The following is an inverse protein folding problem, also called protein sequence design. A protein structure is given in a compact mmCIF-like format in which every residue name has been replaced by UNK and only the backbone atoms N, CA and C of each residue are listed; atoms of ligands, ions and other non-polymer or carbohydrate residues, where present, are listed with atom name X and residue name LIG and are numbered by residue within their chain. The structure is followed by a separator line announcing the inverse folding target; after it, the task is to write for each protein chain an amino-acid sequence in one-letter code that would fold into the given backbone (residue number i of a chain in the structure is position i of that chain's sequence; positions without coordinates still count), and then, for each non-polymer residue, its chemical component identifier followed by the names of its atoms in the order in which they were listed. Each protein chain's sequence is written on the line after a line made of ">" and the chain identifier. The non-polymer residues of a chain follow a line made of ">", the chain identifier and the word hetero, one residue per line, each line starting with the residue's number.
data_IF_251397251101
#
_entry.id   IF_251397251101
#
_cell.length_a   1.000
_cell.length_b   1.000
_cell.length_c   1.000
_cell.angle_alpha   90.00
_cell.angle_beta   90.00
_cell.angle_gamma   90.00
#
_symmetry.space_group_name_H-M   'P 1'
#
loop_
_entity.id
_entity.type
_entity.pdbx_description
1 polymer ?
#
# COMPACT_ATOMS: atom_id res chain seq x y z
N UNK A 1 -2.42 -14.69 80.71
CA UNK A 1 -1.37 -15.47 80.32
C UNK A 1 -1.93 -15.64 78.73
N UNK A 2 -0.80 -15.79 77.90
CA UNK A 2 -0.60 -16.28 76.56
C UNK A 2 -1.94 -15.92 75.39
N UNK A 3 -1.56 -15.13 74.89
CA UNK A 3 -2.38 -14.32 72.97
C UNK A 3 -2.25 -15.06 72.01
N UNK A 4 -3.05 -16.05 71.73
CA UNK A 4 -2.91 -16.79 70.19
C UNK A 4 -1.99 -16.06 68.85
N UNK A 5 -1.23 -16.48 68.56
CA UNK A 5 -0.04 -16.03 67.39
C UNK A 5 -0.93 -16.54 66.18
N UNK A 6 -1.48 -15.55 65.38
CA UNK A 6 -2.09 -15.36 63.57
C UNK A 6 -0.92 -16.02 62.90
N UNK A 7 -0.46 -17.05 62.66
CA UNK A 7 0.38 -17.30 61.20
C UNK A 7 -0.24 -17.81 59.94
N UNK A 8 -0.60 -16.96 59.12
CA UNK A 8 -0.60 -16.48 57.83
C UNK A 8 0.74 -17.02 57.22
N UNK A 9 0.33 -18.26 56.31
CA UNK A 9 1.72 -18.68 55.57
C UNK A 9 2.03 -17.84 54.58
N UNK A 10 3.24 -17.78 54.39
CA UNK A 10 4.18 -17.25 53.73
C UNK A 10 4.15 -18.14 52.16
N UNK A 11 3.37 -19.05 52.41
CA UNK A 11 3.47 -20.25 51.24
C UNK A 11 2.44 -19.81 50.38
N UNK A 12 1.29 -18.81 50.48
CA UNK A 12 0.22 -18.69 50.08
C UNK A 12 0.70 -17.65 48.73
N UNK A 13 1.42 -16.53 49.74
CA UNK A 13 2.04 -15.54 48.88
C UNK A 13 2.98 -15.71 47.66
N UNK A 14 3.81 -16.63 48.06
CA UNK A 14 4.52 -16.68 46.64
C UNK A 14 4.27 -17.17 45.46
N UNK A 15 2.80 -18.14 45.49
CA UNK A 15 2.18 -18.52 44.59
C UNK A 15 1.94 -18.00 43.68
N UNK A 16 1.00 -16.92 44.09
CA UNK A 16 0.28 -15.43 43.54
C UNK A 16 1.18 -14.91 42.45
N UNK A 17 1.77 -14.88 43.14
CA UNK A 17 2.92 -13.27 42.32
C UNK A 17 3.77 -14.66 41.05
N UNK A 18 3.96 -15.96 41.52
CA UNK A 18 4.94 -16.26 40.18
C UNK A 18 3.77 -16.75 38.97
N UNK A 19 2.13 -16.87 39.54
CA UNK A 19 1.47 -16.71 37.99
C UNK A 19 1.38 -15.95 37.25
N UNK A 20 1.32 -14.34 38.45
CA UNK A 20 0.81 -13.44 37.83
C UNK A 20 1.34 -12.84 36.68
N UNK A 21 3.31 -13.02 37.17
CA UNK A 21 4.16 -12.42 35.87
C UNK A 21 4.47 -13.16 35.01
N UNK A 22 3.96 -14.91 35.24
CA UNK A 22 4.12 -15.34 34.08
C UNK A 22 2.74 -15.05 32.62
N UNK A 23 1.85 -14.29 33.34
CA UNK A 23 0.66 -14.16 32.28
C UNK A 23 1.24 -12.53 31.95
N UNK A 24 1.31 -11.76 32.63
CA UNK A 24 1.77 -10.57 31.63
C UNK A 24 2.98 -10.76 30.84
N UNK A 25 3.77 -11.63 30.71
CA UNK A 25 4.98 -11.34 30.09
C UNK A 25 4.87 -12.04 28.21
N UNK A 26 3.30 -12.95 28.45
CA UNK A 26 2.99 -13.46 27.21
C UNK A 26 2.16 -12.77 26.75
N UNK A 27 1.44 -11.79 27.04
CA UNK A 27 0.61 -11.07 26.52
C UNK A 27 0.91 -9.92 25.33
N UNK A 28 1.93 -9.42 25.66
CA UNK A 28 2.99 -8.46 25.30
C UNK A 28 3.75 -8.30 23.61
N UNK A 29 3.42 -9.73 23.53
CA UNK A 29 4.00 -9.60 21.92
C UNK A 29 3.34 -10.35 20.78
N UNK A 30 1.80 -10.27 20.75
CA UNK A 30 1.18 -10.43 19.80
C UNK A 30 0.12 -9.43 19.42
N UNK A 31 0.17 -7.67 20.13
CA UNK A 31 -0.81 -7.02 19.21
C UNK A 31 0.55 -6.86 17.77
N UNK A 32 -0.98 -7.22 16.79
CA UNK A 32 -0.37 -6.49 15.65
C UNK A 32 -0.74 -5.16 16.13
N UNK A 33 0.23 -4.58 15.79
CA UNK A 33 0.42 -3.23 15.75
C UNK A 33 0.30 -2.56 13.98
N UNK A 34 -1.05 -2.07 13.81
CA UNK A 34 -1.32 -1.34 12.98
C UNK A 34 -1.42 -1.35 11.37
N UNK A 35 -2.48 -2.51 11.11
CA UNK A 35 -3.24 -2.34 9.31
C UNK A 35 -4.12 -1.05 9.59
N UNK A 36 -4.08 -0.38 10.73
CA UNK A 36 -5.26 0.92 10.51
C UNK A 36 -5.09 2.39 10.17
N UNK A 37 -4.16 2.41 10.13
CA UNK A 37 -3.06 3.78 10.21
C UNK A 37 -3.39 4.21 8.66
N UNK A 38 -3.78 3.39 7.62
CA UNK A 38 -3.85 4.03 6.12
C UNK A 38 -5.62 3.92 6.05
N UNK A 39 -6.84 2.93 6.80
CA UNK A 39 -7.92 3.35 6.15
C UNK A 39 -8.36 4.88 7.33
N UNK A 40 -7.71 5.11 8.02
CA UNK A 40 -7.93 6.77 8.28
C UNK A 40 -6.83 7.40 7.98
N UNK A 41 -6.58 8.49 7.28
CA UNK A 41 -5.16 9.33 7.11
C UNK A 41 -6.11 10.87 7.82
N UNK A 42 -4.81 11.31 7.92
CA UNK A 42 -4.69 13.08 8.31
C UNK A 42 -4.54 13.90 6.91
N UNK A 43 -5.69 14.85 6.29
CA UNK A 43 -5.76 15.29 5.57
C UNK A 43 -6.28 17.12 6.29
N UNK A 44 -5.53 17.87 6.06
CA UNK A 44 -5.55 19.54 6.98
C UNK A 44 -6.13 19.26 8.37
N UNK A 45 -5.40 18.31 8.92
CA UNK A 45 -5.64 18.47 10.18
C UNK A 45 -6.49 17.49 10.68
N UNK A 46 -7.61 17.22 10.06
CA UNK A 46 -8.69 16.51 10.28
C UNK A 46 -8.60 14.74 9.72
N UNK A 47 -9.42 14.01 10.36
CA UNK A 47 -9.56 12.37 9.89
C UNK A 47 -9.92 12.31 8.31
N UNK A 48 -9.76 11.63 7.65
CA UNK A 48 -10.56 11.34 5.99
C UNK A 48 -10.20 9.42 5.92
N UNK A 49 -11.34 8.94 5.98
CA UNK A 49 -11.73 7.91 5.86
C UNK A 49 -11.43 7.10 4.70
N UNK A 50 -11.94 6.09 4.23
CA UNK A 50 -11.48 4.94 3.05
C UNK A 50 -12.27 5.93 1.77
N UNK A 51 -13.82 6.13 2.47
CA UNK A 51 -14.76 7.08 1.58
C UNK A 51 -14.92 7.84 1.62
N UNK A 52 -13.74 9.15 2.07
CA UNK A 52 -13.75 10.32 1.90
C UNK A 52 -14.90 11.13 2.93
N UNK A 53 -15.45 12.18 1.89
CA UNK A 53 -16.38 13.11 2.79
C UNK A 53 -17.61 12.78 1.78
N UNK A 54 -17.46 11.81 0.65
CA UNK A 54 -18.34 11.42 0.26
C UNK A 54 -19.74 11.56 0.44
N UNK A 55 -21.15 12.42 0.11
CA UNK A 55 -22.48 12.25 0.96
C UNK A 55 -23.52 11.37 0.07
N UNK A 56 -23.40 11.48 -1.27
CA UNK A 56 -24.25 10.19 -2.34
C UNK A 56 -23.23 9.06 -2.00
N UNK A 57 -24.21 8.43 -2.46
CA UNK A 57 -23.94 6.34 -2.24
C UNK A 57 -23.36 6.32 -3.45
N UNK A 58 -23.14 6.94 -4.56
CA UNK A 58 -22.28 6.33 -5.83
C UNK A 58 -20.97 6.57 -5.70
N UNK A 59 -20.58 7.73 -5.04
CA UNK A 59 -19.38 8.10 -4.49
C UNK A 59 -18.96 8.02 -3.65
N UNK A 60 -19.56 7.62 -2.35
CA UNK A 60 -19.23 6.88 -1.20
C UNK A 60 -18.81 5.49 -1.53
N UNK A 61 -19.46 4.61 -2.30
CA UNK A 61 -18.73 3.44 -3.25
C UNK A 61 -17.34 3.20 -3.62
N UNK A 62 -17.51 4.36 -4.44
CA UNK A 62 -16.50 4.81 -5.45
C UNK A 62 -15.16 5.03 -4.56
N UNK A 63 -15.50 5.84 -3.90
CA UNK A 63 -14.22 6.28 -3.16
C UNK A 63 -13.65 4.94 -2.22
N UNK A 64 -14.22 4.41 -1.58
CA UNK A 64 -13.56 2.90 -1.21
C UNK A 64 -12.51 2.42 -2.24
N UNK A 65 -13.01 1.97 -3.21
CA UNK A 65 -12.38 1.64 -4.58
C UNK A 65 -10.85 2.44 -4.90
N UNK A 66 -11.06 3.90 -4.80
CA UNK A 66 -10.28 4.94 -5.46
C UNK A 66 -9.30 4.54 -4.32
N UNK A 67 -9.14 4.67 -2.92
CA UNK A 67 -8.94 4.54 -1.54
C UNK A 67 -8.13 3.60 -1.18
N UNK A 68 -8.24 2.29 -2.10
CA UNK A 68 -7.36 0.88 -1.93
C UNK A 68 -5.63 1.45 -1.45
N UNK A 69 -5.02 0.26 -0.61
CA UNK A 69 -3.98 0.98 -0.35
C UNK A 69 -3.41 -0.66 0.01
N UNK A 70 -3.67 -1.70 -0.18
CA UNK A 70 -3.17 -3.25 -0.77
C UNK A 70 -2.82 -3.44 -1.85
N UNK A 71 -1.60 -3.92 -2.02
CA UNK A 71 -1.20 -4.27 -2.85
C UNK A 71 -2.16 -5.90 -3.95
N UNK A 72 -2.25 -5.68 -4.62
CA UNK A 72 -2.62 -7.04 -5.72
C UNK A 72 -1.97 -8.32 -5.09
N UNK A 73 -3.16 -9.38 -4.84
CA UNK A 73 -1.96 -10.48 -5.08
C UNK A 73 -2.29 -11.01 -6.10
N UNK A 74 -1.53 -12.42 -6.58
CA UNK A 74 -1.16 -13.02 -8.46
C UNK A 74 -2.38 -13.24 -8.72
N UNK A 75 -3.97 -13.57 -7.52
CA UNK A 75 -5.42 -13.91 -8.33
C UNK A 75 -5.55 -13.22 -8.26
N UNK A 76 -5.51 -11.48 -7.94
CA UNK A 76 -6.45 -10.56 -8.25
C UNK A 76 -5.79 -9.92 -9.87
N UNK A 77 -5.24 -10.22 -10.43
CA UNK A 77 -4.55 -9.56 -11.77
C UNK A 77 -5.54 -10.77 -12.85
N UNK A 78 -6.37 -9.57 -13.50
CA UNK A 78 -6.61 -10.17 -14.70
C UNK A 78 -5.97 -9.46 -16.12
N UNK A 79 -4.78 -10.88 -16.42
CA UNK A 79 -3.85 -10.40 -17.35
C UNK A 79 -4.67 -9.91 -19.08
N UNK A 80 -5.59 -10.64 -19.17
CA UNK A 80 -6.46 -10.15 -20.37
C UNK A 80 -6.71 -8.41 -20.50
N UNK A 81 -6.24 -7.50 -19.60
CA UNK A 81 -7.13 -6.54 -19.56
C UNK A 81 -5.86 -5.52 -19.65
N UNK A 82 -5.37 -5.32 -21.44
CA UNK A 82 -4.16 -4.05 -21.52
C UNK A 82 -4.75 -2.77 -21.70
N UNK A 83 -4.03 -2.32 -22.09
CA UNK A 83 -4.09 -0.19 -21.89
C UNK A 83 -4.74 -0.21 -23.50
N UNK A 84 -4.52 -0.87 -24.69
CA UNK A 84 -5.32 -1.20 -25.57
C UNK A 84 -6.73 -1.82 -25.52
N UNK A 85 -6.90 -2.51 -24.56
CA UNK A 85 -8.12 -3.15 -23.81
C UNK A 85 -8.63 -1.80 -23.62
N UNK A 86 -8.39 -1.19 -22.51
CA UNK A 86 -9.15 -0.58 -21.57
C UNK A 86 -9.66 1.08 -22.31
N UNK A 87 -8.35 1.39 -23.33
CA UNK A 87 -8.93 2.54 -24.34
C UNK A 87 -9.76 2.51 -24.80
N UNK A 88 -10.78 1.61 -25.23
CA UNK A 88 -12.07 1.18 -25.78
C UNK A 88 -13.07 0.56 -25.13
N UNK A 89 -12.88 0.50 -23.74
CA UNK A 89 -14.09 0.19 -23.08
C UNK A 89 -15.06 1.24 -22.36
N UNK A 90 -16.25 1.25 -22.84
CA UNK A 90 -16.92 2.10 -22.09
C UNK A 90 -17.95 1.43 -21.00
N UNK A 91 -18.33 -0.17 -21.21
CA UNK A 91 -18.95 -0.80 -20.33
C UNK A 91 -18.64 -0.74 -18.89
N UNK A 92 -19.18 -0.03 -18.05
CA UNK A 92 -18.97 -0.27 -16.59
C UNK A 92 -19.29 -1.49 -15.89
N UNK A 93 -19.76 -2.73 -16.97
CA UNK A 93 -19.54 -3.93 -16.77
C UNK A 93 -18.74 -5.10 -17.39
N UNK A 94 -18.28 -4.59 -17.94
CA UNK A 94 -16.79 -4.94 -18.34
C UNK A 94 -15.72 -5.97 -17.95
N UNK A 95 -15.97 -5.09 -16.99
CA UNK A 95 -14.71 -5.66 -15.57
C UNK A 95 -15.25 -5.89 -14.69
N UNK A 96 -14.45 -6.47 -13.53
CA UNK A 96 -14.33 -6.25 -12.21
C UNK A 96 -13.78 -5.16 -11.46
N UNK A 97 -14.12 -4.43 -10.63
CA UNK A 97 -13.62 -3.72 -9.93
C UNK A 97 -12.46 -4.31 -8.90
N UNK A 98 -12.75 -5.65 -8.84
CA UNK A 98 -12.01 -6.35 -7.99
C UNK A 98 -10.78 -6.99 -8.33
N UNK A 99 -10.49 -6.49 -9.50
CA UNK A 99 -9.95 -7.05 -10.82
C UNK A 99 -8.42 -6.19 -10.71
N UNK A 100 -7.41 -6.38 -11.00
CA UNK A 100 -6.08 -5.35 -10.91
C UNK A 100 -5.63 -5.67 -12.43
N UNK A 101 -5.28 -5.02 -12.97
CA UNK A 101 -4.35 -5.01 -14.12
C UNK A 101 -3.05 -4.72 -14.33
N UNK A 102 -1.96 -5.19 -15.18
CA UNK A 102 -0.92 -4.72 -15.88
C UNK A 102 -1.04 -3.87 -16.79
N UNK A 103 -0.59 -2.17 -16.41
CA UNK A 103 -0.87 -1.49 -17.78
C UNK A 103 0.74 -1.23 -18.31
N UNK A 104 1.41 -1.79 -19.32
CA UNK A 104 2.24 -0.72 -20.43
C UNK A 104 2.04 0.18 -21.24
N UNK A 105 2.51 1.46 -21.18
CA UNK A 105 2.26 2.37 -22.08
C UNK A 105 3.15 3.36 -21.56
N UNK A 106 3.33 4.48 -22.88
CA UNK A 106 4.16 5.80 -22.64
C UNK A 106 3.17 6.55 -21.90
N UNK A 107 4.09 7.26 -20.81
CA UNK A 107 3.46 8.46 -20.04
C UNK A 107 3.76 9.59 -20.52
N UNK A 108 2.21 10.39 -20.43
CA UNK A 108 1.91 11.60 -21.71
C UNK A 108 1.99 12.60 -21.08
N UNK A 109 1.78 12.49 -19.56
CA UNK A 109 1.57 13.81 -18.28
C UNK A 109 1.51 12.70 -17.34
N UNK A 110 2.09 13.69 -16.39
CA UNK A 110 1.70 13.70 -14.65
C UNK A 110 1.25 14.84 -13.98
N UNK A 111 0.14 15.19 -13.22
CA UNK A 111 -0.45 15.91 -12.79
C UNK A 111 -1.15 16.08 -11.45
N UNK A 112 -1.77 17.00 -11.09
CA UNK A 112 -2.35 16.76 -9.42
C UNK A 112 -3.21 16.60 -10.13
N UNK A 113 -4.44 15.34 -9.97
CA UNK A 113 -5.93 14.91 -10.20
C UNK A 113 -6.72 16.33 -9.32
N UNK A 114 -7.88 15.88 -9.38
CA UNK A 114 -9.02 16.88 -9.47
C UNK A 114 -9.21 17.06 -7.48
N UNK A 115 -10.25 17.89 -7.27
CA UNK A 115 -10.71 18.15 -6.07
C UNK A 115 -11.71 17.15 -5.67
N UNK A 116 -11.46 15.72 -5.16
CA UNK A 116 -12.35 14.97 -5.32
C UNK A 116 -12.99 14.40 -3.80
N UNK A 117 -13.91 13.78 -3.94
CA UNK A 117 -14.48 13.21 -2.73
C UNK A 117 -13.65 11.96 -1.27
N UNK A 118 -13.04 11.56 -2.59
CA UNK A 118 -12.09 10.44 -1.78
C UNK A 118 -10.72 10.84 -0.59
N UNK A 119 -10.48 12.28 -1.25
CA UNK A 119 -9.53 13.09 -0.76
C UNK A 119 -10.26 14.24 0.25
N UNK A 120 -11.28 13.76 1.05
CA UNK A 120 -11.79 14.89 1.71
C UNK A 120 -12.03 16.13 1.01
N UNK A 121 -12.25 16.57 -0.37
CA UNK A 121 -11.95 17.72 -1.19
C UNK A 121 -11.08 18.82 -0.74
N UNK A 122 -9.83 18.06 -0.26
CA UNK A 122 -8.36 19.01 0.10
C UNK A 122 -8.05 19.89 -1.03
N UNK A 123 -7.82 20.73 -1.20
CA UNK A 123 -7.23 21.71 -2.24
C UNK A 123 -5.83 21.39 -2.18
N UNK A 124 -5.15 20.59 -0.54
CA UNK A 124 -3.40 20.89 -0.87
C UNK A 124 -3.47 19.70 -2.02
N UNK A 125 -2.14 20.17 -2.53
CA UNK A 125 -1.68 19.32 -3.40
C UNK A 125 -1.21 18.05 -2.93
N UNK A 126 -0.33 18.04 -1.49
CA UNK A 126 -0.06 16.92 -0.62
C UNK A 126 -1.27 15.54 -0.72
N UNK A 127 -2.17 16.00 -1.16
CA UNK A 127 -3.71 15.02 -0.24
C UNK A 127 -4.33 14.69 -1.42
N UNK A 128 -4.07 15.78 -2.76
CA UNK A 128 -4.60 15.39 -3.99
C UNK A 128 -4.32 13.80 -4.82
N UNK A 129 -4.71 13.34 -5.53
CA UNK A 129 -3.83 12.20 -6.28
C UNK A 129 -3.04 12.50 -7.12
N UNK A 130 -1.96 11.98 -7.78
CA UNK A 130 -1.31 12.12 -8.90
C UNK A 130 -1.97 11.70 -10.21
N UNK A 131 -2.41 12.34 -11.06
CA UNK A 131 -3.07 11.67 -12.29
C UNK A 131 -2.18 11.53 -12.95
N UNK A 132 -1.97 9.73 -13.80
CA UNK A 132 -1.29 9.52 -14.58
C UNK A 132 -1.96 9.71 -16.41
N UNK A 133 -1.19 9.78 -17.35
CA UNK A 133 -1.91 9.62 -18.54
C UNK A 133 -1.39 8.88 -19.34
N UNK A 134 -1.80 7.84 -19.53
CA UNK A 134 -0.95 6.67 -20.33
C UNK A 134 -1.36 6.38 -21.56
N UNK A 135 -0.47 6.80 -22.70
CA UNK A 135 -1.02 6.58 -24.30
C UNK A 135 -0.42 5.35 -24.90
N UNK A 136 -0.90 5.02 -25.50
CA UNK A 136 -0.23 3.49 -26.52
C UNK A 136 0.98 4.07 -27.15
N UNK A 137 1.42 4.48 -27.61
CA UNK A 137 2.59 5.52 -28.13
C UNK A 137 2.65 7.23 -28.04
N UNK A 138 3.77 7.32 -27.91
CA UNK A 138 4.49 8.94 -28.00
C UNK A 138 3.83 9.46 -29.18
N UNK A 139 3.35 9.15 -30.24
CA UNK A 139 3.05 10.22 -31.33
C UNK A 139 1.50 10.56 -30.67
N UNK A 140 0.82 9.27 -29.89
CA UNK A 140 -0.62 9.96 -29.66
C UNK A 140 -1.25 10.61 -28.67
N UNK A 141 -0.56 12.07 -28.77
CA UNK A 141 -1.26 13.15 -27.78
C UNK A 141 -2.53 13.20 -27.17
N UNK A 142 -3.75 13.35 -28.62
CA UNK A 142 -5.25 13.39 -28.09
C UNK A 142 -5.43 13.23 -27.03
N UNK A 143 -6.26 13.25 -26.59
CA UNK A 143 -7.49 12.89 -24.94
C UNK A 143 -7.74 11.52 -25.65
N UNK A 144 -8.61 11.34 -26.53
CA UNK A 144 -9.02 10.25 -26.81
C UNK A 144 -8.57 8.64 -26.68
N UNK A 145 -6.68 9.05 -26.77
CA UNK A 145 -5.83 7.94 -26.31
C UNK A 145 -5.58 7.46 -25.06
N UNK A 146 -6.03 8.56 -23.95
CA UNK A 146 -5.45 8.78 -22.96
C UNK A 146 -6.01 7.73 -22.08
N UNK A 147 -5.39 6.97 -21.16
CA UNK A 147 -5.87 6.36 -20.28
C UNK A 147 -5.59 6.55 -19.21
N UNK A 148 -6.44 6.48 -17.90
CA UNK A 148 -5.82 7.72 -16.63
C UNK A 148 -5.09 5.99 -15.49
N UNK A 149 -4.31 6.52 -14.66
CA UNK A 149 -3.99 5.29 -13.80
C UNK A 149 -3.22 6.85 -12.33
N UNK A 150 -3.70 6.67 -11.41
CA UNK A 150 -3.89 7.31 -10.13
C UNK A 150 -2.96 6.90 -9.40
N UNK A 151 -1.89 7.98 -8.58
CA UNK A 151 -1.20 7.15 -7.25
C UNK A 151 -2.13 8.60 -6.25
N UNK A 152 -2.19 7.44 -5.15
CA UNK A 152 -3.58 8.33 -3.88
C UNK A 152 -2.33 9.09 -2.65
N UNK A 153 -2.68 9.93 -2.00
CA UNK A 153 -2.10 9.83 -0.82
C UNK A 153 -1.35 8.79 -0.13
N UNK A 154 -2.17 7.46 0.17
CA UNK A 154 -2.29 6.63 0.92
C UNK A 154 -0.88 5.94 0.35
N UNK A 155 -1.35 5.88 -0.49
CA UNK A 155 -0.02 5.13 -1.91
C UNK A 155 1.27 5.64 -1.34
N UNK A 156 1.29 7.04 -1.70
CA UNK A 156 2.55 8.03 -1.83
C UNK A 156 2.63 8.11 -0.34
N UNK A 157 2.38 7.98 1.03
CA UNK A 157 2.80 7.29 2.11
C UNK A 157 3.12 6.14 2.57
N UNK A 158 3.30 4.92 1.78
CA UNK A 158 3.61 3.96 2.31
C UNK A 158 4.60 3.68 1.61
N UNK A 159 5.05 4.08 0.04
CA UNK A 159 6.30 4.07 -0.72
C UNK A 159 7.35 5.22 0.03
N UNK A 160 6.84 6.40 0.77
CA UNK A 160 7.94 6.91 1.37
C UNK A 160 8.69 6.68 2.77
N UNK A 161 7.35 5.70 3.46
CA UNK A 161 8.11 4.64 4.28
C UNK A 161 9.11 3.69 4.03
N UNK A 162 9.02 3.10 2.41
CA UNK A 162 10.19 2.54 1.68
C UNK A 162 11.19 3.22 1.12
N UNK A 163 11.27 4.77 1.56
CA UNK A 163 12.78 5.42 1.03
C UNK A 163 12.40 6.36 -0.59
N UNK A 164 11.10 5.43 -0.85
CA UNK A 164 10.63 6.42 -2.16
C UNK A 164 9.74 8.06 -2.46
N UNK A 165 10.11 8.62 -3.18
CA UNK A 165 9.29 9.54 -3.37
C UNK A 165 8.59 9.63 -4.42
N UNK A 166 7.13 9.38 -4.06
CA UNK A 166 5.76 9.25 -5.49
C UNK A 166 4.76 10.55 -5.03
N UNK A 167 5.88 11.30 -4.48
CA UNK A 167 4.92 12.87 -4.93
C UNK A 167 4.52 13.21 -6.18
N UNK A 168 3.76 13.68 -6.31
CA UNK A 168 3.53 14.24 -8.04
C UNK A 168 4.28 14.69 -8.78
N UNK A 169 5.26 16.16 -8.37
CA UNK A 169 6.59 16.74 -8.81
C UNK A 169 8.13 15.26 -8.93
N UNK A 170 7.63 14.95 -8.08
CA UNK A 170 8.79 13.32 -8.29
C UNK A 170 8.32 12.81 -9.48
N UNK A 171 7.39 12.05 -9.56
CA UNK A 171 6.55 11.14 -10.60
C UNK A 171 6.90 11.69 -11.80
N UNK A 172 6.49 13.11 -11.76
CA UNK A 172 6.71 13.97 -13.25
C UNK A 172 7.59 14.10 -13.03
N UNK A 173 8.86 14.37 -12.27
CA UNK A 173 10.16 14.39 -13.38
C UNK A 173 10.78 13.37 -13.61
N UNK A 174 10.36 12.07 -13.04
CA UNK A 174 10.87 11.14 -13.18
C UNK A 174 10.33 9.69 -14.29
N UNK A 175 8.87 10.05 -14.81
CA UNK A 175 8.52 8.89 -15.56
C UNK A 175 7.82 9.83 -16.84
N UNK A 176 7.69 11.12 -16.63
CA UNK A 176 6.78 12.06 -17.39
C UNK A 176 7.63 12.01 -19.42
N UNK A 177 7.15 10.98 -20.22
CA UNK A 177 8.20 11.18 -21.30
C UNK A 177 8.75 9.86 -21.41
N UNK A 178 8.71 8.54 -20.71
CA UNK A 178 8.95 7.59 -20.43
C UNK A 178 7.95 6.51 -20.70
N UNK A 179 8.12 5.21 -21.04
CA UNK A 179 7.86 3.65 -20.63
C UNK A 179 8.02 3.19 -19.57
N UNK A 180 6.44 3.04 -18.89
CA UNK A 180 5.84 2.64 -17.77
C UNK A 180 5.03 1.12 -17.79
N UNK A 181 5.92 0.34 -16.97
CA UNK A 181 4.82 -0.71 -16.16
C UNK A 181 4.13 -0.28 -15.38
N UNK A 182 2.80 -0.09 -14.99
CA UNK A 182 2.18 -0.04 -14.11
C UNK A 182 1.38 -0.88 -13.38
N UNK A 183 1.23 -1.24 -12.55
CA UNK A 183 0.22 -2.28 -11.59
C UNK A 183 -0.83 -1.72 -10.62
N UNK A 184 -2.23 -1.81 -10.90
CA UNK A 184 -3.11 -1.73 -9.32
C UNK A 184 -4.53 -2.02 -9.44
N UNK A 185 -5.25 -1.87 -9.19
CA UNK A 185 -6.89 -2.01 -8.43
C UNK A 185 -7.66 -1.43 -10.18
N UNK A 186 -8.02 -1.94 -11.10
CA UNK A 186 -8.73 -1.46 -11.56
C UNK A 186 -10.62 -0.67 -10.81
N UNK A 187 -11.13 0.12 -11.26
CA UNK A 187 -11.87 1.13 -10.68
C UNK A 187 -12.33 1.58 -12.28
N UNK A 188 -14.01 1.42 -12.23
CA UNK A 188 -14.39 2.29 -13.29
C UNK A 188 -15.30 3.89 -12.60
N UNK A 189 -14.49 4.83 -13.11
CA UNK A 189 -14.80 6.39 -12.57
C UNK A 189 -15.75 6.78 -12.77
N UNK A 190 -17.28 6.50 -12.57
CA UNK A 190 -18.41 6.81 -12.69
C UNK A 190 -18.64 8.43 -12.65
N UNK A 191 -18.08 8.91 -12.00
CA UNK A 191 -17.96 10.48 -12.05
C UNK A 191 -17.09 10.94 -13.50
N UNK A 192 -16.31 10.43 -14.32
CA UNK A 192 -16.19 10.39 -15.78
C UNK A 192 -16.40 9.84 -16.61
N UNK A 193 -17.41 9.05 -16.72
CA UNK A 193 -18.25 8.62 -17.67
C UNK A 193 -18.66 9.54 -18.72
N UNK A 194 -19.29 11.04 -18.76
CA UNK A 194 -18.99 12.19 -19.77
C UNK A 194 -18.17 12.60 -20.15
N UNK A 195 -16.73 12.49 -19.87
CA UNK A 195 -15.89 12.94 -20.32
C UNK A 195 -14.68 11.60 -21.11
N UNK A 196 -15.19 10.86 -21.28
CA UNK A 196 -14.76 9.77 -21.79
C UNK A 196 -15.37 9.35 -23.16
N UNK A 197 -14.30 9.11 -24.23
CA UNK A 197 -15.03 8.97 -25.63
C UNK A 197 -15.60 7.57 -25.88
N UNK A 198 -14.71 6.91 -25.06
CA UNK A 198 -15.67 5.04 -24.92
C UNK A 198 -16.99 5.23 -24.59
N UNK A 199 -17.62 6.39 -23.76
CA UNK A 199 -19.12 6.47 -23.34
C UNK A 199 -19.73 7.51 -24.35
N UNK A 200 -18.91 8.70 -24.53
CA UNK A 200 -19.78 9.23 -25.34
C UNK A 200 -18.46 9.96 -26.59
N UNK A 201 -18.89 9.37 -27.74
CA UNK A 201 -18.11 9.54 -28.71
C UNK A 201 -18.19 10.67 -29.21
N UNK A 202 -19.04 11.41 -29.16
CA UNK A 202 -19.06 12.59 -30.28
C UNK A 202 -19.24 13.71 -29.08
N UNK A 203 -18.90 13.29 -28.14
CA UNK A 203 -18.71 14.48 -26.95
C UNK A 203 -20.24 15.24 -26.99
N UNK A 204 -20.94 14.37 -26.86
CA UNK A 204 -22.44 15.53 -27.08
C UNK A 204 -22.84 15.67 -25.59
N UNK A 205 -22.51 14.92 -24.26
CA UNK A 205 -23.26 15.08 -23.11
C UNK A 205 -21.70 15.96 -22.16
N UNK A 206 -20.48 15.47 -21.85
CA UNK A 206 -20.15 16.32 -21.25
C UNK A 206 -19.41 17.66 -21.83
N UNK A 207 -19.45 17.88 -23.14
CA UNK A 207 -18.65 18.79 -24.02
C UNK A 207 -17.31 19.16 -23.81
N UNK A 208 -16.89 18.24 -23.51
CA UNK A 208 -15.19 18.83 -22.75
C UNK A 208 -14.22 17.31 -22.55
N UNK A 209 -14.71 16.03 -23.40
CA UNK A 209 -13.48 14.95 -23.70
C UNK A 209 -12.57 14.71 -23.07
N UNK A 210 -11.62 14.27 -22.09
CA UNK A 210 -10.66 14.39 -21.59
C UNK A 210 -9.62 13.43 -22.06
N UNK A 211 -10.18 11.73 -21.67
CA UNK A 211 -10.05 11.03 -21.94
C UNK A 211 -10.35 9.80 -22.68
N UNK A 212 -10.25 8.45 -22.85
CA UNK A 212 -9.91 7.37 -23.79
C UNK A 212 -11.55 6.81 -22.58
N UNK A 213 -11.45 6.36 -22.19
CA UNK A 213 -12.68 5.48 -20.89
C UNK A 213 -12.30 6.00 -20.04
N UNK A 214 -13.89 5.88 -18.80
CA UNK A 214 -13.99 5.94 -17.71
C UNK A 214 -13.46 4.88 -16.66
N UNK A 215 -13.01 4.05 -17.71
CA UNK A 215 -12.05 2.96 -16.68
C UNK A 215 -10.54 3.31 -16.13
N UNK A 216 -10.20 2.58 -14.94
CA UNK A 216 -8.78 3.37 -14.64
C UNK A 216 -8.00 2.35 -13.73
N UNK A 217 -6.71 2.47 -13.56
CA UNK A 217 -6.23 2.18 -13.15
C UNK A 217 -5.67 2.79 -11.63
N UNK A 218 -6.46 2.66 -10.33
CA UNK A 218 -7.26 3.24 -9.34
C UNK A 218 -7.23 2.53 -8.09
N UNK A 219 -6.41 2.49 -7.03
CA UNK A 219 -5.22 3.17 -7.14
C UNK A 219 -4.15 2.08 -8.10
N UNK A 220 -2.42 3.07 -8.37
CA UNK A 220 -1.56 2.01 -8.30
C UNK A 220 -1.15 2.04 -7.29
N UNK A 221 -0.59 0.53 -7.44
CA UNK A 221 0.29 -0.07 -6.36
C UNK A 221 1.73 -0.62 -6.58
N UNK A 222 1.90 -0.68 -7.91
CA UNK A 222 3.62 -0.33 -8.71
C UNK A 222 3.55 -0.20 -9.93
N UNK A 223 4.60 0.75 -9.77
CA UNK A 223 5.58 1.38 -11.13
C UNK A 223 7.20 1.22 -11.57
N UNK A 224 7.06 0.96 -12.86
CA UNK A 224 8.61 0.90 -13.53
C UNK A 224 9.14 1.19 -14.40
N UNK A 225 9.85 2.01 -14.96
CA UNK A 225 10.25 2.30 -15.70
C UNK A 225 10.78 1.13 -16.74
N UNK A 226 10.51 1.51 -18.02
CA UNK A 226 10.77 0.35 -18.88
C UNK A 226 10.96 0.94 -20.56
N UNK A 227 12.26 0.37 -20.79
CA UNK A 227 12.09 0.07 -22.70
C UNK A 227 10.50 0.52 -23.54
N UNK A 228 10.84 0.62 -24.55
CA UNK A 228 9.32 0.62 -25.67
C UNK A 228 9.47 -1.44 -25.71
N UNK A 229 8.38 -1.62 -25.65
CA UNK A 229 8.12 -3.38 -25.28
C UNK A 229 8.74 -3.81 -24.49
N UNK A 230 9.20 -3.41 -23.35
CA UNK A 230 9.83 -3.91 -22.32
C UNK A 230 8.44 -5.11 -21.23
N UNK A 231 8.84 -5.91 -20.62
CA UNK A 231 7.78 -5.90 -19.86
C UNK A 231 8.19 -7.10 -18.60
N UNK A 232 7.87 -7.22 -17.38
CA UNK A 232 7.87 -7.95 -16.52
C UNK A 232 6.99 -9.21 -16.05
N UNK A 233 7.40 -10.17 -15.56
CA UNK A 233 7.01 -11.34 -15.08
C UNK A 233 5.72 -11.01 -14.08
N UNK A 234 4.37 -11.26 -14.10
CA UNK A 234 3.70 -11.30 -12.79
C UNK A 234 4.06 -11.73 -11.49
N UNK A 235 4.98 -12.31 -11.22
CA UNK A 235 5.27 -13.21 -10.63
C UNK A 235 6.64 -12.12 -9.82
N UNK A 236 7.39 -11.56 -11.00
CA UNK A 236 8.45 -10.11 -11.11
C UNK A 236 7.78 -9.09 -10.22
N UNK A 237 6.34 -8.95 -10.63
CA UNK A 237 5.56 -7.51 -10.37
C UNK A 237 5.17 -7.56 -8.70
N UNK A 238 4.48 -8.66 -8.68
CA UNK A 238 4.50 -8.92 -7.05
C UNK A 238 5.20 -9.42 -5.91
N UNK A 239 6.79 -9.80 -6.34
CA UNK A 239 7.54 -9.92 -5.34
C UNK A 239 8.08 -8.63 -5.49
N UNK A 240 8.34 -7.56 -6.54
CA UNK A 240 9.26 -6.43 -5.81
C UNK A 240 7.50 -5.20 -5.04
N UNK A 241 6.63 -5.51 -5.12
CA UNK A 241 5.09 -4.80 -4.04
C UNK A 241 5.34 -5.15 -2.70
N UNK A 242 5.80 -6.97 -2.30
CA UNK A 242 5.77 -7.46 -1.27
C UNK A 242 7.20 -6.96 -0.65
N UNK A 243 8.27 -7.26 -1.09
CA UNK A 243 8.97 -7.39 -0.87
C UNK A 243 9.88 -5.94 -0.05
N UNK A 244 10.35 -5.48 1.12
CA UNK A 244 11.22 -5.21 1.38
C UNK A 244 12.23 -5.42 0.63
N UNK A 245 13.53 -4.44 0.06
CA UNK A 245 14.42 -4.54 -0.67
C UNK A 245 15.39 -4.96 -0.07
N UNK A 246 15.66 -6.24 0.29
CA UNK A 246 16.80 -6.64 0.39
C UNK A 246 17.81 -6.11 -0.92
N UNK A 247 18.78 -5.37 -0.48
CA UNK A 247 19.38 -4.88 -1.86
C UNK A 247 20.10 -6.02 -1.74
N UNK A 248 20.00 -6.63 -3.11
CA UNK A 248 21.85 -7.48 -3.27
C UNK A 248 22.77 -6.52 -3.43
N UNK A 249 23.32 -6.49 -2.30
CA UNK A 249 24.78 -5.96 -1.92
C UNK A 249 25.22 -7.18 -2.82
N UNK A 250 26.06 -6.70 -3.86
CA UNK A 250 27.07 -6.99 -4.85
C UNK A 250 28.05 -7.52 -3.49
N UNK A 251 28.74 -8.18 -3.70
CA UNK A 251 29.61 -8.40 -2.72
C UNK A 251 30.74 -7.27 -2.79
N UNK A 252 30.67 -6.63 -1.81
CA UNK A 252 31.72 -5.25 -1.88
C UNK A 252 32.93 -6.27 -1.59
N UNK A 253 34.30 -6.45 -2.16
CA UNK A 253 35.30 -7.01 -1.74
C UNK A 253 35.52 -6.15 -0.37
N UNK A 254 35.65 -7.06 0.26
CA UNK A 254 36.20 -6.64 1.78
C UNK A 254 37.35 -5.45 1.63
N UNK A 255 36.81 -4.57 2.39
CA UNK A 255 38.19 -3.47 3.20
C UNK A 255 37.00 -3.00 4.87
N UNK A 256 37.81 -4.01 5.58
CA UNK A 256 37.96 -3.35 7.07
C UNK A 256 36.85 -2.82 8.05
N UNK A 257 35.83 -3.11 7.93
CA UNK A 257 35.82 -3.43 10.10
C UNK A 257 35.15 -1.76 10.53
N UNK A 258 33.79 -1.64 11.08
CA UNK A 258 33.55 -1.33 12.17
C UNK A 258 32.61 -1.97 13.10
N UNK A 259 32.97 -2.22 14.42
CA UNK A 259 31.74 -3.84 14.74
C UNK A 259 30.93 -3.43 15.40
N UNK A 260 29.59 -4.21 15.33
CA UNK A 260 28.17 -4.05 16.56
C UNK A 260 28.84 -4.58 17.69
N UNK A 261 28.14 -3.56 18.87
CA UNK A 261 28.71 -4.14 20.18
C UNK A 261 27.81 -5.46 20.80
N UNK A 262 29.51 -6.30 21.31
CA UNK A 262 29.25 -8.00 21.19
C UNK A 262 28.64 -7.90 22.67
N UNK A 263 27.30 -7.04 23.21
CA UNK A 263 26.98 -7.49 24.49
C UNK A 263 25.67 -8.08 24.56
N UNK A 264 24.83 -8.26 23.80
CA UNK A 264 23.79 -9.31 23.35
C UNK A 264 23.51 -10.86 23.18
N UNK A 265 25.08 -11.26 23.03
CA UNK A 265 25.35 -12.54 22.88
C UNK A 265 25.33 -13.43 24.46
N UNK A 266 25.96 -12.50 24.98
CA UNK A 266 26.20 -12.99 26.59
C UNK A 266 24.86 -13.35 27.40
N UNK A 267 24.20 -12.27 27.41
CA UNK A 267 22.54 -11.93 28.06
C UNK A 267 21.62 -13.16 27.20
N UNK A 268 21.73 -13.08 26.23
CA UNK A 268 20.87 -14.85 25.79
C UNK A 268 21.29 -15.87 26.71
N UNK A 269 22.77 -16.09 26.31
CA UNK A 269 23.23 -17.43 27.02
C UNK A 269 23.16 -17.90 28.68
N UNK A 270 23.58 -16.07 29.68
CA UNK A 270 22.82 -16.53 30.64
C UNK A 270 21.58 -16.67 30.79
N UNK A 271 20.43 -16.06 30.21
CA UNK A 271 18.99 -16.31 30.52
C UNK A 271 18.57 -17.98 29.81
N UNK A 272 19.53 -19.10 29.23
CA UNK A 272 19.48 -19.90 28.72
C UNK A 272 19.94 -20.69 29.95
N UNK A 273 20.95 -20.57 30.17
CA UNK A 273 21.86 -21.39 31.44
C UNK A 273 20.71 -21.22 32.60
N UNK A 274 20.24 -20.24 33.19
CA UNK A 274 19.54 -19.98 34.57
C UNK A 274 17.74 -20.89 34.29
N UNK A 275 17.34 -20.94 33.40
CA UNK A 275 16.22 -21.78 32.88
C UNK A 275 16.52 -22.78 32.81
N UNK A 276 17.91 -23.56 32.16
CA UNK A 276 18.44 -24.91 32.53
C UNK A 276 18.52 -25.32 33.97
N UNK A 277 19.12 -24.72 34.46
CA UNK A 277 19.24 -25.00 36.12
C UNK A 277 18.22 -24.88 36.53
N UNK A 278 17.58 -23.70 36.24
CA UNK A 278 16.02 -24.09 37.20
C UNK A 278 15.11 -25.14 36.99
N UNK A 279 15.29 -25.69 35.92
CA UNK A 279 14.37 -26.87 35.62
C UNK A 279 14.91 -28.24 35.97
N UNK A 280 16.50 -28.07 36.22
CA UNK A 280 17.73 -29.54 36.54
C UNK A 280 17.38 -29.66 38.29
N UNK A 281 17.16 -28.33 38.75
CA UNK A 281 16.74 -28.49 40.00
C UNK A 281 15.48 -28.70 40.77
N UNK A 282 14.52 -28.16 40.19
CA UNK A 282 13.26 -28.99 40.40
C UNK A 282 12.90 -30.41 39.71
N UNK A 283 13.90 -30.86 39.14
CA UNK A 283 14.04 -32.52 38.94
C UNK A 283 14.75 -33.48 40.29
N UNK A 284 15.16 -32.43 40.96
CA UNK A 284 16.62 -33.64 41.89
C UNK A 284 15.74 -33.29 43.20
N UNK A 285 14.21 -32.68 43.36
CA UNK A 285 13.68 -32.02 44.48
C UNK A 285 11.97 -32.41 44.06
N UNK A 286 11.93 -33.42 43.91
CA UNK A 286 10.59 -34.10 43.69
C UNK A 286 11.07 -35.74 43.35
#
# INVERSE_FOLDING_TARGET
>A
MITPKCTVSYALLQKVIGYLGSILLVAFCFLPLHPHLQEQITIDGKPCGIHGNAKKEDAYALNAFKNRYNSPAISDFDTTITLAALMKSGDPNQYSQNKAAVLRGYVYDVKMGGVETCNCKTKDPQFRDTHIELVLDDAYTDAAYRVIAEVTPRLRAKMKEKGEDWSTAALRRAIKGKWVELAGWLTYDVEHETAAYANDPDDAIGQRNWRATAWEVHPITYLKIIEKGGSSSLATIVNEQGGTRERNVVPEQTSKGTGRPSWLVPVIVILLVLVIAYFLLKKKLG
#
